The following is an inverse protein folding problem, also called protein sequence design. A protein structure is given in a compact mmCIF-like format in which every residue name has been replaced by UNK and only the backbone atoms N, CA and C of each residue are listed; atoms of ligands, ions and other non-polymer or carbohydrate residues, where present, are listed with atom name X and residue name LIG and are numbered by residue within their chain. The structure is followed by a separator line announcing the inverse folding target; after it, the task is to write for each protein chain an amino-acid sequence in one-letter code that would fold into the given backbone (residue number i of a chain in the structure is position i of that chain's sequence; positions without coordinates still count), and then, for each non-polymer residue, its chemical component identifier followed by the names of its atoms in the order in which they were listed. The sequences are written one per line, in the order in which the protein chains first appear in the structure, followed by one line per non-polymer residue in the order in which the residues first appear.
data_IF_913977044234
#
_entry.id   IF_913977044234
#
_cell.length_a   1.000
_cell.length_b   1.000
_cell.length_c   1.000
_cell.angle_alpha   90.00
_cell.angle_beta   90.00
_cell.angle_gamma   90.00
#
_symmetry.space_group_name_H-M   'P 1'
#
loop_
_entity.id
_entity.type
_entity.pdbx_description
1 polymer ?
#
# COMPACT_ATOMS: atom_id res chain seq x y z
N UNK A 1 -14.66 23.75 26.30
CA UNK A 1 -14.91 22.91 26.03
C UNK A 1 -14.16 22.05 25.36
N UNK A 2 -13.70 20.59 25.28
CA UNK A 2 -12.82 20.38 24.58
C UNK A 2 -13.24 19.68 23.74
N UNK A 3 -12.91 20.12 22.46
CA UNK A 3 -12.95 19.57 20.98
C UNK A 3 -12.65 18.13 20.84
N UNK A 4 -13.87 17.33 20.47
CA UNK A 4 -13.94 16.01 20.28
C UNK A 4 -13.43 15.93 19.13
N UNK A 5 -11.97 16.35 19.12
CA UNK A 5 -11.26 15.42 17.56
C UNK A 5 -12.05 13.75 17.07
N UNK A 6 -13.03 14.47 16.60
CA UNK A 6 -13.32 12.96 15.90
C UNK A 6 -12.06 12.51 15.15
N UNK A 7 -11.87 11.41 15.27
CA UNK A 7 -10.79 10.22 14.19
C UNK A 7 -11.38 10.21 12.98
N UNK A 8 -11.19 10.20 12.20
CA UNK A 8 -11.67 10.18 10.79
C UNK A 8 -11.12 8.99 10.05
N UNK A 9 -10.17 8.08 10.89
CA UNK A 9 -9.46 7.27 10.32
C UNK A 9 -10.18 5.97 11.39
N UNK A 10 -10.64 5.05 9.90
CA UNK A 10 -11.34 4.00 10.64
C UNK A 10 -10.96 2.75 10.86
N UNK A 11 -9.65 2.41 10.83
CA UNK A 11 -8.96 1.53 10.76
C UNK A 11 -7.26 1.67 10.82
N UNK A 12 -6.58 1.35 11.11
CA UNK A 12 -4.98 1.13 11.13
C UNK A 12 -4.40 -0.51 11.18
N UNK A 13 -3.66 -0.70 10.56
CA UNK A 13 -3.28 -2.17 10.61
C UNK A 13 -1.45 -1.68 10.61
N UNK A 14 -0.21 -2.73 11.27
CA UNK A 14 0.99 -2.37 11.18
C UNK A 14 0.93 -3.52 9.36
N UNK A 15 1.83 -2.40 8.38
CA UNK A 15 1.83 -3.20 7.37
C UNK A 15 3.01 -4.32 7.41
N UNK A 16 2.53 -5.64 7.01
CA UNK A 16 2.84 -6.63 7.16
C UNK A 16 4.18 -6.90 5.90
N UNK A 17 5.59 -7.51 6.49
CA UNK A 17 6.39 -7.52 5.15
C UNK A 17 5.99 -8.41 4.28
N UNK A 18 6.59 -8.65 3.29
CA UNK A 18 6.71 -9.39 1.87
C UNK A 18 4.97 -9.45 1.50
N UNK A 19 5.06 -9.92 -0.33
CA UNK A 19 4.09 -9.64 -1.22
C UNK A 19 2.79 -10.56 -0.66
N UNK A 20 2.88 -11.82 -0.47
CA UNK A 20 2.31 -12.96 0.70
C UNK A 20 0.85 -12.13 1.37
N UNK A 21 1.66 -11.60 2.33
CA UNK A 21 1.09 -11.17 3.72
C UNK A 21 0.57 -9.46 3.35
N UNK A 22 0.79 -9.45 2.85
CA UNK A 22 0.47 -8.01 2.05
C UNK A 22 -0.46 -7.65 1.19
N UNK A 23 -0.44 -9.09 0.39
CA UNK A 23 -2.07 -9.39 -0.34
C UNK A 23 -2.90 -9.94 0.59
N UNK A 24 -2.81 -10.84 1.40
CA UNK A 24 -3.68 -11.24 2.22
C UNK A 24 -4.58 -10.23 3.12
N UNK A 25 -3.43 -8.80 3.40
CA UNK A 25 -4.02 -7.86 4.39
C UNK A 25 -4.75 -7.19 3.45
N UNK A 26 -4.46 -7.02 1.77
CA UNK A 26 -5.45 -6.35 0.81
C UNK A 26 -7.10 -7.49 0.87
N UNK A 27 -7.04 -8.92 0.57
CA UNK A 27 -8.34 -9.54 0.77
C UNK A 27 -9.02 -9.27 1.98
N UNK A 28 -8.12 -9.22 3.44
CA UNK A 28 -9.23 -8.59 4.43
C UNK A 28 -9.85 -7.24 4.28
N UNK A 29 -8.92 -6.72 3.92
CA UNK A 29 -9.81 -5.12 3.73
C UNK A 29 -10.73 -4.64 2.53
N UNK A 30 -10.57 -5.12 1.57
CA UNK A 30 -12.00 -5.40 0.88
C UNK A 30 -13.37 -6.03 1.46
N UNK A 31 -13.08 -7.44 1.75
CA UNK A 31 -14.32 -7.90 2.91
C UNK A 31 -15.13 -7.10 4.17
N UNK A 32 -13.53 -6.25 4.91
CA UNK A 32 -14.46 -5.33 5.85
C UNK A 32 -14.12 -3.82 5.45
N UNK A 33 -14.09 -3.11 4.42
CA UNK A 33 -14.11 -1.94 4.62
C UNK A 33 -14.81 -1.60 3.09
N UNK A 34 -14.88 -1.68 1.78
CA UNK A 34 -15.09 -1.89 0.08
C UNK A 34 -16.74 -2.24 0.23
N UNK A 35 -16.93 -0.79 0.15
CA UNK A 35 -18.81 -1.19 -0.21
C UNK A 35 -18.83 -1.33 -2.01
N UNK A 36 -19.91 -2.01 -2.52
CA UNK A 36 -20.01 -2.01 -3.94
C UNK A 36 -20.28 -0.27 -4.43
N UNK A 37 -20.56 0.27 -3.70
CA UNK A 37 -21.13 1.49 -3.62
C UNK A 37 -19.68 2.64 -4.39
N UNK A 38 -18.70 1.94 -3.61
CA UNK A 38 -17.55 2.90 -3.54
C UNK A 38 -17.17 2.96 -4.75
N UNK A 39 -16.53 3.90 -5.53
CA UNK A 39 -16.12 4.33 -7.04
C UNK A 39 -14.84 4.63 -6.84
N UNK A 40 -14.56 5.81 -6.56
CA UNK A 40 -13.74 6.89 -6.22
C UNK A 40 -12.24 6.12 -5.17
N UNK A 41 -11.34 4.79 -5.18
CA UNK A 41 -10.37 4.20 -4.17
C UNK A 41 -9.05 4.95 -4.53
N UNK A 42 -8.71 6.10 -3.39
CA UNK A 42 -7.36 6.97 -3.33
C UNK A 42 -6.64 6.06 -2.55
N UNK A 43 -4.93 5.23 -3.21
CA UNK A 43 -3.67 4.82 -2.77
C UNK A 43 -3.00 6.09 -2.57
N UNK A 44 -2.12 5.93 -1.63
CA UNK A 44 -0.90 7.31 -0.52
C UNK A 44 0.07 6.20 0.22
N UNK A 45 0.95 6.06 -1.10
CA UNK A 45 2.04 5.78 -0.34
C UNK A 45 3.24 6.08 -0.79
N UNK A 46 4.90 5.85 -0.94
CA UNK A 46 5.77 5.59 -1.44
C UNK A 46 6.57 4.71 -2.02
N UNK A 47 7.09 4.58 -3.57
CA UNK A 47 7.61 3.49 -4.15
C UNK A 47 8.34 2.55 -3.08
N UNK A 48 8.07 1.17 -3.17
CA UNK A 48 8.21 0.07 -2.49
C UNK A 48 7.46 -0.15 -0.97
N UNK A 49 6.46 0.42 -0.92
CA UNK A 49 5.66 0.52 0.49
C UNK A 49 4.80 -1.03 0.15
N UNK A 50 4.32 -1.43 -0.45
CA UNK A 50 3.88 -2.48 -1.08
C UNK A 50 2.59 -2.19 -1.27
N UNK A 51 2.21 -0.96 -1.57
CA UNK A 51 0.93 -0.75 -2.75
C UNK A 51 0.02 -2.05 -3.33
N UNK A 52 1.25 -1.78 -4.45
CA UNK A 52 0.64 -2.92 -5.61
C UNK A 52 0.36 -4.08 -4.73
N UNK A 53 1.18 -4.76 -4.14
CA UNK A 53 0.56 -6.23 -3.49
C UNK A 53 -0.81 -5.74 -2.95
N UNK A 54 -0.88 -4.84 -1.94
CA UNK A 54 -2.10 -4.56 -1.58
C UNK A 54 -3.04 -4.42 -2.42
N UNK A 55 -3.60 -3.74 -3.96
CA UNK A 55 -4.50 -3.73 -4.78
C UNK A 55 -4.28 -4.95 -5.22
N UNK A 56 -3.31 -5.47 -5.28
CA UNK A 56 -3.39 -7.02 -6.09
C UNK A 56 -4.30 -7.92 -5.28
N UNK A 57 -4.39 -8.22 -3.65
CA UNK A 57 -5.35 -8.46 -2.95
C UNK A 57 -6.60 -8.04 -2.65
N UNK A 58 -6.30 -6.56 -2.65
CA UNK A 58 -8.38 -5.93 -2.85
C UNK A 58 -8.67 -6.05 -4.06
N UNK A 59 -8.25 -6.69 -5.13
CA UNK A 59 -8.92 -7.15 -6.53
C UNK A 59 -8.29 -7.74 -7.27
N UNK A 60 -8.29 -9.01 -7.34
CA UNK A 60 -7.88 -10.21 -7.83
C UNK A 60 -7.88 -10.19 -9.47
N UNK A 61 -7.11 -10.09 -10.12
CA UNK A 61 -6.59 -9.95 -11.49
C UNK A 61 -7.62 -8.82 -12.15
N UNK A 62 -7.03 -7.86 -11.43
CA UNK A 62 -6.91 -6.07 -12.34
C UNK A 62 -5.90 -6.29 -13.11
N UNK A 63 -5.72 -5.78 -13.73
CA UNK A 63 -4.36 -5.20 -14.40
C UNK A 63 -4.28 -4.07 -14.05
N UNK A 64 -2.68 -3.83 -13.64
CA UNK A 64 -2.19 -2.61 -12.84
C UNK A 64 -1.50 -1.61 -14.10
N UNK A 65 -1.27 -0.97 -13.77
CA UNK A 65 -1.04 0.32 -15.70
C UNK A 65 0.40 0.46 -14.93
N UNK A 66 1.48 0.61 -13.87
CA UNK A 66 2.79 -0.26 -13.31
C UNK A 66 2.78 -1.33 -12.53
N UNK A 67 3.20 -2.19 -13.17
CA UNK A 67 3.85 -3.30 -12.57
C UNK A 67 5.00 -3.47 -12.48
N UNK A 68 5.71 -4.15 -10.57
CA UNK A 68 6.92 -3.72 -10.54
C UNK A 68 7.42 -4.80 -10.73
N UNK A 69 7.02 -5.85 -11.20
CA UNK A 69 7.47 -7.13 -12.21
C UNK A 69 7.93 -6.81 -13.68
N UNK A 70 7.73 -5.56 -13.79
CA UNK A 70 7.52 -5.25 -15.59
C UNK A 70 6.79 -5.98 -16.69
N UNK A 71 5.74 -7.00 -15.58
CA UNK A 71 5.34 -7.87 -16.90
C UNK A 71 4.32 -7.38 -17.40
N UNK A 72 2.95 -6.28 -16.67
CA UNK A 72 2.02 -5.81 -17.30
C UNK A 72 1.92 -3.76 -17.24
N UNK A 73 2.96 -3.29 -18.35
CA UNK A 73 3.21 -1.96 -18.47
C UNK A 73 1.72 -1.54 -19.73
N UNK A 74 1.12 -0.86 -19.12
CA UNK A 74 -0.34 -0.05 -20.43
C UNK A 74 -0.41 0.71 -19.39
N UNK A 75 0.00 2.23 -19.97
CA UNK A 75 -0.31 2.95 -20.25
C UNK A 75 -1.38 3.86 -20.27
N UNK A 76 -2.01 4.79 -20.08
CA UNK A 76 -3.20 5.32 -20.25
C UNK A 76 -4.27 4.43 -20.74
N UNK A 77 -4.72 3.16 -19.93
CA UNK A 77 -5.71 2.30 -19.86
C UNK A 77 -7.63 3.29 -20.16
N UNK A 78 -7.52 3.94 -19.66
CA UNK A 78 -8.59 5.03 -19.13
C UNK A 78 -8.81 5.97 -20.43
N UNK A 79 -7.68 6.52 -20.89
CA UNK A 79 -7.68 7.42 -21.80
C UNK A 79 -7.96 6.45 -23.58
N UNK A 80 -7.59 5.26 -23.39
CA UNK A 80 -7.55 4.75 -24.78
C UNK A 80 -9.25 4.53 -24.73
N UNK A 81 -9.95 4.21 -24.26
CA UNK A 81 -11.46 3.95 -24.26
C UNK A 81 -12.19 4.99 -24.83
N UNK A 82 -11.65 6.15 -24.77
CA UNK A 82 -12.45 7.55 -25.16
C UNK A 82 -12.18 7.39 -27.20
N UNK A 83 -11.42 6.59 -27.90
CA UNK A 83 -11.07 7.11 -28.56
C UNK A 83 -12.26 5.31 -29.84
N UNK A 84 -12.52 4.85 -28.53
CA UNK A 84 -13.41 3.64 -29.78
C UNK A 84 -14.99 3.61 -29.20
N UNK A 85 -15.62 3.60 -30.04
CA UNK A 85 -17.26 3.40 -29.99
C UNK A 85 -18.04 2.40 -28.59
N UNK A 86 -17.03 1.95 -27.75
CA UNK A 86 -17.51 1.32 -26.53
C UNK A 86 -16.83 2.29 -25.54
N UNK A 87 -17.70 2.65 -24.85
CA UNK A 87 -17.69 3.45 -23.47
C UNK A 87 -16.97 2.32 -22.35
N UNK A 88 -15.88 2.96 -21.76
CA UNK A 88 -15.01 2.04 -20.80
C UNK A 88 -16.09 0.54 -20.30
N UNK A 89 -15.20 -0.40 -20.98
CA UNK A 89 -15.19 -1.73 -20.91
C UNK A 89 -14.91 -2.33 -19.50
N UNK A 90 -13.74 -2.21 -19.26
CA UNK A 90 -13.71 -2.77 -17.68
C UNK A 90 -14.53 -2.15 -16.46
N UNK A 91 -15.02 -2.93 -15.41
CA UNK A 91 -15.52 -2.11 -14.48
C UNK A 91 -14.80 -1.49 -13.35
N UNK A 92 -13.43 -1.89 -13.53
CA UNK A 92 -12.48 -0.93 -12.76
C UNK A 92 -11.33 -0.97 -13.18
N UNK A 93 -10.80 0.49 -13.47
CA UNK A 93 -10.06 0.73 -13.90
C UNK A 93 -8.69 1.09 -12.44
N UNK A 94 -7.47 1.00 -13.28
CA UNK A 94 -5.96 1.13 -11.79
C UNK A 94 -5.52 2.18 -12.94
N UNK A 95 -4.63 3.43 -11.94
CA UNK A 95 -3.99 4.13 -12.53
C UNK A 95 -2.83 4.61 -11.50
N UNK A 96 -1.60 4.72 -12.02
CA UNK A 96 -0.96 5.25 -10.75
C UNK A 96 -0.18 6.44 -11.72
N UNK A 97 -0.32 7.61 -11.33
CA UNK A 97 -0.66 9.11 -11.00
C UNK A 97 0.71 9.07 -11.68
N UNK A 98 1.82 9.04 -10.95
CA UNK A 98 3.27 9.40 -11.28
C UNK A 98 3.69 8.36 -12.72
N UNK A 99 3.25 7.37 -12.58
CA UNK A 99 3.70 6.14 -13.84
C UNK A 99 2.75 7.36 -15.45
N UNK A 100 1.56 7.34 -15.06
CA UNK A 100 0.84 8.19 -16.33
C UNK A 100 1.02 9.58 -16.48
N UNK A 101 1.64 10.47 -15.93
CA UNK A 101 2.21 11.92 -16.01
C UNK A 101 3.57 11.48 -16.85
N UNK A 102 4.16 10.75 -16.73
CA UNK A 102 5.16 10.83 -17.95
C UNK A 102 4.81 10.57 -19.27
N UNK A 103 3.42 10.41 -19.41
CA UNK A 103 2.78 10.06 -20.64
C UNK A 103 1.55 11.36 -21.16
N UNK A 104 0.65 11.87 -20.20
CA UNK A 104 -0.21 12.30 -20.12
C UNK A 104 0.19 13.85 -19.38
N UNK A 105 -0.86 14.74 -19.50
CA UNK A 105 -1.11 16.30 -18.45
C UNK A 105 -1.70 15.40 -17.32
N UNK A 106 -2.31 15.95 -16.12
CA UNK A 106 -2.61 15.60 -14.84
C UNK A 106 -3.87 16.22 -14.98
N UNK A 107 -4.30 17.42 -15.28
CA UNK A 107 -5.86 17.81 -16.05
C UNK A 107 -6.40 16.78 -17.19
N UNK A 108 -5.94 16.40 -18.01
CA UNK A 108 -6.27 15.34 -18.87
C UNK A 108 -6.79 13.81 -18.46
N UNK A 109 -5.27 13.54 -17.18
CA UNK A 109 -6.25 12.50 -16.63
C UNK A 109 -7.11 12.55 -15.47
N UNK A 110 -6.97 13.59 -14.93
CA UNK A 110 -8.35 13.96 -13.94
C UNK A 110 -9.06 14.02 -14.67
N UNK A 111 -9.74 14.58 -15.98
CA UNK A 111 -10.83 14.89 -16.54
C UNK A 111 -11.54 13.08 -16.69
N UNK A 112 -10.65 12.38 -17.35
CA UNK A 112 -10.85 10.81 -17.82
C UNK A 112 -11.68 9.86 -16.35
N UNK A 113 -10.40 10.53 -15.11
CA UNK A 113 -11.10 9.79 -14.04
C UNK A 113 -12.11 9.93 -13.60
N UNK A 114 -12.81 11.44 -13.90
CA UNK A 114 -14.38 12.22 -13.43
C UNK A 114 -15.00 11.37 -14.55
N UNK A 115 -14.68 11.71 -15.79
CA UNK A 115 -16.09 10.90 -16.86
C UNK A 115 -16.24 9.62 -16.94
N UNK A 116 -14.73 8.67 -15.85
CA UNK A 116 -15.57 7.19 -15.40
C UNK A 116 -15.96 6.53 -14.95
N UNK A 117 -15.87 7.59 -12.94
CA UNK A 117 -17.07 7.88 -12.58
C UNK A 117 -18.32 8.12 -12.83
N UNK A 118 -18.44 9.06 -13.52
CA UNK A 118 -20.03 9.51 -13.61
C UNK A 118 -20.42 8.37 -14.59
N UNK A 119 -19.72 7.48 -15.45
CA UNK A 119 -19.76 6.44 -16.30
C UNK A 119 -20.16 5.56 -15.28
N UNK A 120 -20.20 5.52 -14.39
CA UNK A 120 -20.71 4.16 -12.92
C UNK A 120 -19.32 3.40 -12.36
N UNK A 121 -17.90 3.69 -13.73
CA UNK A 121 -16.93 2.84 -13.27
C UNK A 121 -16.70 3.10 -12.15
N UNK A 122 -15.74 2.01 -11.56
CA UNK A 122 -14.66 2.23 -9.96
C UNK A 122 -13.16 2.40 -10.80
N UNK A 123 -12.71 3.16 -9.92
CA UNK A 123 -11.04 3.67 -10.76
C UNK A 123 -10.30 3.81 -8.92
N UNK A 124 -9.34 2.80 -9.34
CA UNK A 124 -8.61 3.27 -8.40
C UNK A 124 -6.59 3.34 -8.72
N UNK A 125 -6.28 5.00 -7.70
CA UNK A 125 -6.25 5.28 -8.25
C UNK A 125 -4.67 5.85 -6.93
N UNK A 126 -3.50 5.46 -7.36
CA UNK A 126 -2.11 5.63 -6.70
C UNK A 126 -1.76 6.79 -7.07
N UNK A 127 -0.86 7.27 -5.69
CA UNK A 127 -0.50 8.87 -5.50
C UNK A 127 -1.77 9.62 -5.57
N UNK A 128 -2.91 9.26 -5.19
CA UNK A 128 -4.10 9.93 -5.26
C UNK A 128 -3.89 11.79 -4.37
N UNK A 129 -2.96 11.61 -3.72
CA UNK A 129 -2.30 12.98 -2.98
C UNK A 129 -1.85 13.92 -4.02
N UNK A 130 -1.25 13.23 -4.95
CA UNK A 130 -1.12 14.22 -6.46
C UNK A 130 -2.02 14.98 -7.06
N UNK A 131 -3.16 13.89 -7.42
CA UNK A 131 -4.19 14.64 -8.42
C UNK A 131 -5.20 14.83 -8.00
N UNK A 132 -5.65 14.72 -7.00
CA UNK A 132 -6.75 15.27 -5.43
C UNK A 132 -6.84 16.72 -5.94
N UNK A 133 -5.92 18.01 -6.20
CA UNK A 133 -5.70 19.13 -6.50
C UNK A 133 -6.71 19.40 -7.36
N UNK A 134 -6.38 18.81 -8.77
CA UNK A 134 -7.18 18.98 -9.50
C UNK A 134 -8.64 17.94 -9.97
N UNK A 135 -8.71 16.98 -9.01
CA UNK A 135 -9.68 16.43 -9.45
C UNK A 135 -11.11 17.10 -8.51
N UNK A 136 -10.40 17.25 -7.14
CA UNK A 136 -11.45 18.29 -5.90
C UNK A 136 -12.73 17.15 -5.65
N UNK A 137 -12.83 15.94 -6.10
CA UNK A 137 -13.26 14.74 -5.68
C UNK A 137 -12.82 14.10 -4.74
N UNK A 138 -13.57 13.81 -3.31
CA UNK A 138 -13.17 13.08 -2.38
C UNK A 138 -13.04 11.46 -2.99
N UNK A 139 -12.07 10.86 -2.24
CA UNK A 139 -12.52 9.61 -2.51
C UNK A 139 -13.70 8.67 -1.48
N UNK A 140 -13.80 7.67 -1.85
CA UNK A 140 -14.98 6.73 -1.22
C UNK A 140 -14.09 5.81 0.05
N UNK A 141 -13.05 5.84 -0.52
CA UNK A 141 -11.81 4.77 0.50
C UNK A 141 -10.99 5.80 0.19
N UNK A 142 -10.06 6.16 1.51
CA UNK A 142 -8.88 6.46 1.10
C UNK A 142 -7.87 5.23 1.62
N UNK A 143 -6.83 4.70 1.60
CA UNK A 143 -6.11 3.86 1.93
C UNK A 143 -4.51 4.73 2.08
N UNK A 144 -3.73 5.10 3.16
CA UNK A 144 -2.24 5.21 3.26
C UNK A 144 -1.66 4.03 3.53
N UNK A 145 -0.88 3.76 2.90
CA UNK A 145 0.71 2.72 3.00
C UNK A 145 1.69 3.42 3.06
N UNK A 146 2.27 3.19 4.70
CA UNK A 146 3.47 3.58 5.22
C UNK A 146 4.21 2.36 6.17
N UNK A 147 4.33 2.24 7.11
CA UNK A 147 4.44 1.56 8.50
C UNK A 147 3.38 0.90 9.20
N UNK A 148 2.19 1.57 8.91
CA UNK A 148 0.88 1.63 9.43
C UNK A 148 0.06 1.87 7.93
N UNK A 149 -1.15 0.51 7.63
CA UNK A 149 -2.17 0.97 6.66
C UNK A 149 -3.08 1.53 6.84
N UNK A 150 -3.45 2.42 7.10
CA UNK A 150 -4.62 3.54 7.23
C UNK A 150 -5.41 3.72 6.38
N UNK A 151 -6.60 3.20 6.91
CA UNK A 151 -7.90 3.45 6.01
C UNK A 151 -8.93 4.20 6.94
N UNK A 152 -9.31 4.71 5.47
CA UNK A 152 -10.61 6.38 6.04
C UNK A 152 -11.46 6.10 5.01
N UNK A 153 -12.50 6.93 5.37
CA UNK A 153 -13.74 7.31 4.67
C UNK A 153 -13.62 9.03 4.75
N UNK A 154 -13.02 9.46 3.72
CA UNK A 154 -12.75 11.47 3.51
C UNK A 154 -14.14 11.80 3.79
N UNK A 155 -14.44 13.13 4.52
CA UNK A 155 -15.66 13.58 4.78
C UNK A 155 -15.26 15.30 4.47
N UNK A 156 -16.30 15.89 4.61
CA UNK A 156 -15.88 17.46 4.45
C UNK A 156 -15.35 17.73 5.25
N UNK A 157 -15.34 17.27 6.28
CA UNK A 157 -14.33 17.37 7.35
C UNK A 157 -13.28 17.22 7.31
N UNK A 158 -12.46 15.96 6.42
CA UNK A 158 -10.93 15.88 6.06
C UNK A 158 -11.44 13.96 6.26
N UNK A 159 -10.13 13.34 6.69
CA UNK A 159 -9.07 13.72 6.61
C UNK A 159 -8.48 14.22 4.97
N UNK A 160 -7.85 14.98 4.65
CA UNK A 160 -7.45 15.15 3.38
C UNK A 160 -6.61 14.06 2.71
N UNK A 161 -6.14 14.11 1.71
CA UNK A 161 -5.39 13.43 1.17
C UNK A 161 -3.93 13.74 1.71
N UNK A 162 -3.63 14.83 1.87
CA UNK A 162 -2.43 15.66 2.57
C UNK A 162 -1.69 15.06 3.94
N UNK A 163 -3.26 14.63 4.91
CA UNK A 163 -3.15 14.43 6.19
C UNK A 163 -2.87 13.05 6.41
N UNK A 164 -2.67 11.81 5.33
CA UNK A 164 -2.64 10.58 5.16
C UNK A 164 -1.22 10.51 4.80
N UNK A 165 -0.75 11.17 3.65
CA UNK A 165 0.61 11.26 3.33
C UNK A 165 1.15 11.80 4.34
N UNK A 166 1.30 12.63 4.95
CA UNK A 166 2.35 13.26 6.24
C UNK A 166 2.15 12.15 7.24
N UNK A 167 1.14 11.39 7.59
CA UNK A 167 0.91 9.86 8.25
C UNK A 167 1.86 8.73 7.84
N UNK A 168 1.55 8.61 6.44
CA UNK A 168 2.68 7.27 5.73
C UNK A 168 4.11 7.76 5.48
N UNK A 169 4.43 8.89 5.12
CA UNK A 169 5.39 9.25 4.62
C UNK A 169 6.62 9.54 5.82
N UNK A 170 5.89 9.75 7.29
CA UNK A 170 6.66 9.96 8.46
C UNK A 170 7.07 8.95 9.08
N UNK A 171 6.03 7.43 8.48
CA UNK A 171 6.39 6.20 9.02
C UNK A 171 7.13 5.40 8.59
N UNK A 172 7.18 5.59 7.34
CA UNK A 172 8.14 4.54 5.89
C UNK A 172 9.40 4.44 6.66
N UNK A 173 10.52 5.27 7.23
CA UNK A 173 11.45 4.57 7.18
C UNK A 173 11.81 3.53 8.55
N UNK A 174 11.01 3.78 9.58
CA UNK A 174 10.13 2.84 10.61
C UNK A 174 10.16 1.28 9.92
N UNK A 175 9.37 1.51 8.93
CA UNK A 175 8.98 -0.05 8.35
C UNK A 175 10.01 -0.84 7.38
N UNK A 176 10.77 0.08 7.01
CA UNK A 176 12.18 -0.15 5.90
C UNK A 176 12.91 -1.00 7.13
N UNK A 177 13.67 0.17 8.48
CA UNK A 177 14.42 -0.14 9.17
C UNK A 177 13.65 -1.54 9.96
N UNK A 178 12.64 -1.90 10.42
CA UNK A 178 11.72 -3.30 10.62
C UNK A 178 11.94 -4.20 9.73
N UNK A 179 12.00 -4.43 8.38
CA UNK A 179 12.10 -5.62 7.64
C UNK A 179 13.33 -5.96 7.24
N UNK A 180 13.98 -4.61 7.23
CA UNK A 180 15.71 -5.14 6.86
C UNK A 180 16.36 -5.83 8.32
N UNK A 181 15.74 -5.38 9.37
CA UNK A 181 16.07 -5.95 10.37
C UNK A 181 15.41 -7.61 11.14
N UNK A 182 14.01 -7.63 10.34
CA UNK A 182 13.85 -9.51 10.45
C UNK A 182 14.24 -10.05 9.04
N UNK A 183 14.93 -9.66 8.51
CA UNK A 183 15.64 -10.29 7.13
C UNK A 183 17.09 -10.69 7.65
N UNK A 184 17.28 -9.47 8.40
CA UNK A 184 18.87 -9.59 8.83
C UNK A 184 18.83 -10.98 10.38
N UNK A 185 17.68 -10.81 11.09
CA UNK A 185 17.19 -11.89 12.21
C UNK A 185 17.19 -13.43 11.59
N UNK A 186 16.43 -13.41 10.43
CA UNK A 186 16.23 -14.75 9.70
C UNK A 186 17.82 -15.00 9.22
N UNK A 187 18.02 -14.40 7.79
CA UNK A 187 19.19 -14.84 7.61
C UNK A 187 20.34 -14.98 9.17
N UNK A 188 20.22 -14.94 10.28
CA UNK A 188 21.17 -15.00 10.82
C UNK A 188 20.63 -16.48 11.64
N UNK A 189 19.41 -16.77 11.83
CA UNK A 189 18.47 -18.10 12.55
C UNK A 189 19.32 -19.50 11.36
N UNK A 190 18.97 -20.14 12.36
CA UNK A 190 18.81 -21.41 11.55
C UNK A 190 17.91 -21.83 10.93
N UNK A 191 17.97 -22.13 9.57
CA UNK A 191 17.15 -22.37 8.16
C UNK A 191 15.70 -23.10 8.88
N UNK A 192 16.41 -24.06 10.07
CA UNK A 192 14.89 -25.08 10.30
C UNK A 192 13.99 -24.12 11.57
N UNK A 193 14.72 -23.32 12.06
CA UNK A 193 13.85 -22.63 12.94
C UNK A 193 12.62 -20.82 11.97
N UNK A 194 13.46 -20.69 10.89
CA UNK A 194 12.88 -19.42 10.35
C UNK A 194 11.87 -20.03 9.37
N UNK A 195 11.77 -21.08 8.93
CA UNK A 195 10.74 -21.93 7.93
C UNK A 195 9.07 -22.33 8.98
N UNK A 196 9.26 -22.70 10.45
CA UNK A 196 8.63 -22.76 11.69
C UNK A 196 7.93 -21.92 12.26
N UNK A 197 8.93 -20.59 12.60
CA UNK A 197 8.20 -19.10 13.13
C UNK A 197 7.14 -18.61 12.42
N UNK A 198 6.68 -17.98 13.25
CA UNK A 198 5.06 -17.28 12.96
C UNK A 198 5.96 -16.16 12.82
N UNK A 199 5.41 -15.23 11.91
CA UNK A 199 5.75 -13.79 11.65
C UNK A 199 4.58 -12.19 11.94
N UNK A 200 4.88 -11.59 13.18
CA UNK A 200 3.82 -10.93 13.25
C UNK A 200 4.49 -9.55 13.23
N UNK A 201 3.72 -8.33 12.76
CA UNK A 201 4.01 -7.08 12.75
C UNK A 201 3.66 -6.10 13.56
N UNK A 202 4.72 -5.06 14.56
CA UNK A 202 4.46 -4.47 15.73
C UNK A 202 5.27 -2.83 15.41
N UNK A 203 4.65 -2.15 15.81
CA UNK A 203 4.96 -0.70 15.69
C UNK A 203 6.67 -0.66 15.91
N UNK A 204 7.11 -0.28 15.33
CA UNK A 204 8.73 -0.04 15.02
C UNK A 204 9.26 -1.37 14.88
N UNK A 205 8.85 -2.49 14.59
CA UNK A 205 9.46 -3.41 15.25
C UNK A 205 9.27 -4.79 14.10
N UNK A 206 9.40 -5.70 14.67
CA UNK A 206 8.65 -7.03 14.44
C UNK A 206 8.90 -8.25 15.45
N UNK A 207 7.86 -9.47 15.01
CA UNK A 207 8.22 -10.43 16.36
C UNK A 207 7.82 -11.52 15.28
N UNK A 208 9.44 -12.25 16.24
CA UNK A 208 9.14 -13.90 15.43
C UNK A 208 8.47 -15.00 16.45
N UNK A 209 7.30 -15.85 16.32
CA UNK A 209 6.78 -16.53 17.14
C UNK A 209 6.39 -17.83 16.82
N UNK A 210 7.31 -18.70 18.11
CA UNK A 210 7.41 -20.10 18.03
C UNK A 210 6.93 -20.36 19.19
N UNK A 211 5.29 -20.35 18.89
CA UNK A 211 4.28 -21.13 19.67
C UNK A 211 3.97 -22.68 20.38
N UNK A 212 4.79 -23.45 19.55
CA UNK A 212 4.67 -24.73 20.06
C UNK A 212 5.90 -24.97 20.69
N UNK A 213 7.30 -24.39 20.54
CA UNK A 213 8.17 -25.00 21.37
C UNK A 213 9.46 -23.79 21.70
N UNK A 214 10.46 -23.62 22.21
CA UNK A 214 11.40 -22.91 22.57
C UNK A 214 12.24 -22.95 21.45
N UNK A 215 13.22 -22.07 20.63
CA UNK A 215 14.29 -22.83 19.46
C UNK A 215 15.05 -22.55 20.37
N UNK A 216 16.05 -23.63 20.10
CA UNK A 216 17.52 -23.56 20.49
C UNK A 216 18.21 -22.30 19.93
N UNK A 217 18.36 -20.87 19.89
CA UNK A 217 18.61 -20.36 19.78
C UNK A 217 19.58 -19.34 20.63
N UNK A 218 20.65 -19.00 20.51
CA UNK A 218 21.27 -18.23 21.62
C UNK A 218 21.29 -16.69 21.32
N UNK A 219 20.54 -16.10 21.75
CA UNK A 219 20.63 -14.37 21.42
C UNK A 219 21.30 -13.40 21.51
N UNK A 220 22.76 -13.93 22.26
CA UNK A 220 23.63 -13.14 22.48
C UNK A 220 24.57 -13.50 20.94
N UNK A 221 24.65 -14.61 20.56
CA UNK A 221 24.89 -15.04 19.42
C UNK A 221 24.74 -14.21 18.37
N UNK A 222 23.16 -14.39 18.31
CA UNK A 222 22.05 -14.17 17.11
C UNK A 222 22.33 -12.19 17.35
N UNK A 223 22.77 -11.74 18.28
CA UNK A 223 22.55 -10.25 18.35
C UNK A 223 24.38 -9.84 17.57
N UNK A 224 24.92 -10.57 18.21
CA UNK A 224 26.61 -10.53 17.66
C UNK A 224 26.59 -10.37 15.90
N UNK A 225 26.26 -11.10 15.28
CA UNK A 225 26.15 -11.43 14.18
C UNK A 225 25.27 -10.72 13.64
N UNK A 226 24.13 -10.82 13.82
CA UNK A 226 23.21 -8.69 12.99
C UNK A 226 24.07 -7.52 13.29
N UNK A 227 24.75 -7.67 14.39
CA UNK A 227 25.54 -6.36 14.60
C UNK A 227 26.48 -6.61 13.55
N UNK A 228 27.68 -7.31 13.33
CA UNK A 228 28.63 -8.04 12.04
C UNK A 228 28.04 -7.33 10.72
N UNK A 229 26.63 -7.58 10.15
CA UNK A 229 26.34 -7.94 9.25
C UNK A 229 25.70 -5.96 9.33
N UNK A 230 25.49 -5.49 10.21
CA UNK A 230 25.17 -3.95 10.47
C UNK A 230 26.30 -3.74 9.63
N UNK A 231 27.05 -3.75 10.56
CA UNK A 231 28.99 -2.92 10.70
C UNK A 231 29.12 -3.02 8.97
N UNK A 232 28.80 -4.10 8.06
CA UNK A 232 29.37 -4.19 6.99
C UNK A 232 28.52 -2.79 5.75
N UNK A 233 27.69 -2.38 6.49
CA UNK A 233 27.30 -1.04 5.61
C UNK A 233 26.35 -1.65 4.53
N UNK A 234 26.08 -2.98 4.10
CA UNK A 234 25.48 -3.40 2.96
C UNK A 234 24.17 -2.76 2.50
N UNK A 235 24.10 -2.79 0.82
CA UNK A 235 23.16 -2.18 0.42
C UNK A 235 21.92 -3.13 0.45
N UNK A 236 20.98 -2.39 0.78
CA UNK A 236 19.47 -3.32 0.46
C UNK A 236 18.67 -2.50 -0.30
N UNK A 237 18.08 -3.76 -1.27
CA UNK A 237 16.87 -3.12 -2.13
C UNK A 237 15.60 -3.70 -1.64
N UNK A 238 14.55 -2.95 -1.78
CA UNK A 238 13.56 -3.31 -1.55
C UNK A 238 12.47 -3.80 -3.13
#
# INVERSE_FOLDING_TARGET
MQDLQRSHIISTYFAPRGHARMYALGMQLVQLYLSPFDKLIGIIGEAGSGKSALIRGMFPGLELTNDDNGVYVRPLPILEQDRGFSLFAPHTYHLDVRFETGFTQMSVLADAITQALHSGKRVIVEHFDLIYPMLEIKADLLIGVGEEVVITRPTIFGPEPQDIYDIVYKSLPYRLMAHTAEDLCEFCLPKEEVERCGHDDVKHGFVLSFPDYAPDVDLKELEEKVYDLIAQDLPVTY
#
